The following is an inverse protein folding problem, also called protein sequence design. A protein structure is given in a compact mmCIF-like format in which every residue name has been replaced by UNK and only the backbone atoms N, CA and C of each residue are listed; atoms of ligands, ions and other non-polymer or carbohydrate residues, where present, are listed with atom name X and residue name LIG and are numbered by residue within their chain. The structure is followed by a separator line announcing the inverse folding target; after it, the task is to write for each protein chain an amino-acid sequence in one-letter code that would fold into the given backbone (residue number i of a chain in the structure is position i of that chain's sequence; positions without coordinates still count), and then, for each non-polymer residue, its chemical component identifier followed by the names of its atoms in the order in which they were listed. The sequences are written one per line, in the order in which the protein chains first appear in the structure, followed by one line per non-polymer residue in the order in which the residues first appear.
data_IF_324351860736
#
_entry.id   IF_324351860736
#
_cell.length_a   1.000
_cell.length_b   1.000
_cell.length_c   1.000
_cell.angle_alpha   90.00
_cell.angle_beta   90.00
_cell.angle_gamma   90.00
#
_symmetry.space_group_name_H-M   'P 1'
#
loop_
_entity.id
_entity.type
_entity.pdbx_description
1 polymer ?
#
# COMPACT_ATOMS: atom_id res chain seq x y z
N UNK A 1 -0.76 -19.98 -8.59
CA UNK A 1 -0.14 -20.89 -7.05
C UNK A 1 0.51 -22.06 -8.23
N UNK A 2 1.92 -22.47 -8.08
CA UNK A 2 2.57 -23.48 -8.33
C UNK A 2 2.78 -24.81 -7.86
N UNK A 3 2.15 -25.66 -8.37
CA UNK A 3 2.66 -26.91 -7.71
C UNK A 3 4.10 -27.22 -7.73
N UNK A 4 4.53 -27.44 -6.64
CA UNK A 4 6.04 -28.21 -6.72
C UNK A 4 6.24 -29.45 -5.96
N UNK A 5 7.37 -30.27 -6.06
CA UNK A 5 7.16 -31.64 -5.60
C UNK A 5 8.97 -31.87 -4.89
N UNK A 6 9.08 -32.13 -3.71
CA UNK A 6 10.32 -32.01 -3.12
C UNK A 6 10.67 -33.45 -3.41
N UNK A 7 10.10 -34.59 -3.17
CA UNK A 7 9.86 -36.12 -3.87
C UNK A 7 10.93 -36.04 -5.03
N UNK A 8 10.70 -35.63 -5.69
CA UNK A 8 10.81 -35.66 -7.05
C UNK A 8 11.66 -34.71 -8.06
N UNK A 9 12.00 -33.76 -7.25
CA UNK A 9 12.26 -32.21 -7.78
C UNK A 9 11.94 -31.47 -8.64
N UNK A 10 10.60 -31.73 -8.74
CA UNK A 10 9.68 -30.78 -10.07
C UNK A 10 9.65 -29.47 -9.27
N UNK A 11 10.29 -28.74 -10.26
CA UNK A 11 9.61 -27.13 -10.20
C UNK A 11 10.61 -26.33 -8.36
N UNK A 12 11.21 -26.93 -8.34
CA UNK A 12 12.23 -26.59 -6.89
C UNK A 12 13.01 -25.24 -7.07
N UNK A 13 13.54 -25.47 -8.36
CA UNK A 13 14.36 -24.50 -9.11
C UNK A 13 13.15 -22.79 -9.26
N UNK A 14 12.24 -22.81 -9.70
CA UNK A 14 11.38 -21.97 -9.77
C UNK A 14 10.80 -21.29 -8.13
N UNK A 15 11.38 -22.05 -7.36
CA UNK A 15 10.77 -21.34 -5.94
C UNK A 15 11.91 -20.15 -5.66
N UNK A 16 13.07 -20.69 -5.51
CA UNK A 16 13.97 -19.97 -5.63
C UNK A 16 13.90 -18.72 -6.24
N UNK A 17 13.63 -18.31 -7.49
CA UNK A 17 13.61 -17.35 -8.57
C UNK A 17 12.37 -16.72 -7.75
N UNK A 18 11.20 -17.13 -7.46
CA UNK A 18 10.27 -16.60 -6.49
C UNK A 18 10.11 -15.66 -5.30
N UNK A 19 11.02 -16.67 -4.85
CA UNK A 19 11.89 -15.87 -3.52
C UNK A 19 12.48 -14.25 -3.88
N UNK A 20 13.23 -14.36 -4.46
CA UNK A 20 14.05 -13.17 -5.38
C UNK A 20 13.38 -11.97 -5.75
N UNK A 21 11.81 -12.90 -6.38
CA UNK A 21 11.09 -11.86 -7.21
C UNK A 21 10.38 -11.26 -5.82
N UNK A 22 9.70 -11.97 -5.05
CA UNK A 22 8.87 -11.27 -3.95
C UNK A 22 9.90 -10.21 -2.84
N UNK A 23 11.23 -10.66 -2.83
CA UNK A 23 12.20 -10.07 -1.96
C UNK A 23 12.65 -8.66 -2.71
N UNK A 24 12.47 -8.72 -4.03
CA UNK A 24 13.14 -7.44 -4.79
C UNK A 24 11.87 -6.13 -4.94
N UNK A 25 10.43 -7.37 -5.22
CA UNK A 25 9.12 -6.40 -4.78
C UNK A 25 9.09 -6.02 -3.60
N UNK A 26 9.68 -6.10 -2.59
CA UNK A 26 9.48 -5.54 -0.70
C UNK A 26 10.17 -4.61 -0.70
N UNK A 27 11.62 -4.45 -1.88
CA UNK A 27 12.56 -3.28 -1.51
C UNK A 27 11.97 -2.35 -2.60
N UNK A 28 10.74 -2.12 -3.11
CA UNK A 28 10.44 -1.18 -4.16
C UNK A 28 10.32 0.05 -3.13
N UNK A 29 10.63 1.12 -3.41
CA UNK A 29 10.44 2.52 -3.03
C UNK A 29 9.68 3.80 -3.97
N UNK A 30 8.59 3.69 -3.76
CA UNK A 30 7.87 5.29 -4.35
C UNK A 30 8.31 6.41 -3.94
N UNK A 31 8.05 6.72 -4.91
CA UNK A 31 8.83 8.52 -4.92
C UNK A 31 7.89 9.39 -3.57
N UNK A 32 8.00 10.38 -2.89
CA UNK A 32 7.35 11.19 -2.02
C UNK A 32 6.42 11.81 -3.28
N UNK A 33 6.84 12.18 -4.51
CA UNK A 33 6.04 12.74 -4.98
C UNK A 33 4.81 12.37 -6.13
N UNK A 34 5.30 10.67 -6.51
CA UNK A 34 4.03 9.87 -6.77
C UNK A 34 3.36 9.34 -5.67
N UNK A 35 3.22 9.44 -4.58
CA UNK A 35 2.51 9.32 -3.70
C UNK A 35 1.67 10.34 -3.55
N UNK A 36 2.35 11.89 -3.55
CA UNK A 36 1.42 13.13 -3.53
C UNK A 36 0.35 12.85 -4.63
N UNK A 37 0.49 12.57 -5.72
CA UNK A 37 -0.38 12.88 -7.07
C UNK A 37 -1.59 11.73 -7.12
N UNK A 38 -0.52 10.10 -6.33
CA UNK A 38 -2.08 9.35 -6.08
C UNK A 38 -2.90 9.98 -5.08
N UNK A 39 -2.53 10.59 -4.12
CA UNK A 39 -3.50 11.19 -2.75
C UNK A 39 -4.25 12.34 -3.67
N UNK A 40 -3.61 12.82 -4.57
CA UNK A 40 -4.47 13.65 -5.01
C UNK A 40 -5.51 13.38 -5.69
N UNK A 41 -5.50 12.58 -7.25
CA UNK A 41 -6.31 11.85 -7.72
C UNK A 41 -7.08 11.00 -7.33
N UNK A 42 -6.89 9.98 -6.04
CA UNK A 42 -7.99 9.41 -5.39
C UNK A 42 -9.08 10.26 -4.45
N UNK A 43 -8.40 11.65 -4.08
CA UNK A 43 -9.43 12.60 -3.32
C UNK A 43 -10.38 13.26 -4.83
N UNK A 44 -9.74 13.69 -5.62
CA UNK A 44 -10.77 13.98 -6.63
C UNK A 44 -11.84 13.10 -7.45
N UNK A 45 -10.64 11.74 -7.64
CA UNK A 45 -12.15 10.58 -7.68
C UNK A 45 -13.69 10.56 -6.68
N UNK A 46 -13.10 10.51 -5.42
CA UNK A 46 -13.56 9.71 -4.08
C UNK A 46 -13.58 10.83 -2.98
N UNK A 47 -14.05 12.48 -2.97
CA UNK A 47 -13.43 12.85 -1.86
C UNK A 47 -13.78 12.46 -0.45
N UNK A 48 -13.04 12.47 0.55
CA UNK A 48 -12.78 11.95 2.20
C UNK A 48 -14.56 13.22 2.71
N UNK A 49 -15.00 11.82 3.70
CA UNK A 49 -16.31 12.16 4.10
C UNK A 49 -16.01 12.98 4.56
N UNK A 50 -17.16 14.11 5.32
CA UNK A 50 -17.15 15.33 6.45
C UNK A 50 -17.37 14.41 7.37
N UNK A 51 -16.45 14.65 8.86
CA UNK A 51 -16.77 14.23 9.84
C UNK A 51 -17.12 15.45 11.00
N UNK A 52 -18.58 15.73 11.81
CA UNK A 52 -19.16 15.86 12.36
C UNK A 52 -19.42 17.90 11.42
N UNK A 53 -19.85 17.31 10.16
CA UNK A 53 -19.89 18.95 9.52
C UNK A 53 -18.23 19.62 9.71
N UNK A 54 -17.36 18.66 9.34
CA UNK A 54 -15.80 19.78 9.25
C UNK A 54 -15.31 18.55 8.02
N UNK A 55 -14.51 19.20 6.98
CA UNK A 55 -13.71 18.56 6.01
C UNK A 55 -12.90 17.88 6.58
N UNK A 56 -12.62 16.87 5.84
CA UNK A 56 -11.45 16.04 6.37
C UNK A 56 -10.43 16.21 5.66
N UNK A 57 -9.49 17.01 5.61
CA UNK A 57 -8.07 17.52 4.90
C UNK A 57 -6.95 16.20 5.16
N UNK A 58 -6.80 15.33 4.44
CA UNK A 58 -5.38 15.10 4.07
C UNK A 58 -4.82 15.47 3.49
N UNK A 59 -3.25 15.54 3.87
CA UNK A 59 -2.14 16.23 4.23
C UNK A 59 -0.88 15.81 3.17
N UNK A 60 -0.82 14.72 3.41
CA UNK A 60 0.17 14.10 2.42
C UNK A 60 0.05 12.52 2.91
N UNK A 61 0.59 11.87 2.12
CA UNK A 61 0.61 10.06 1.82
C UNK A 61 2.67 10.20 1.51
N UNK A 62 3.24 8.92 2.78
CA UNK A 62 4.35 8.29 2.45
C UNK A 62 4.70 7.54 2.74
N UNK A 63 5.64 6.34 2.24
CA UNK A 63 5.72 5.12 2.61
C UNK A 63 7.30 5.47 3.64
N UNK A 64 7.07 4.17 4.14
CA UNK A 64 7.63 3.85 5.57
C UNK A 64 8.85 3.35 5.20
N UNK A 65 10.37 3.03 6.17
CA UNK A 65 10.92 2.50 5.72
C UNK A 65 10.99 1.05 6.36
N UNK A 66 11.61 0.30 5.18
CA UNK A 66 11.25 -1.19 6.27
C UNK A 66 10.21 -2.09 5.99
N UNK A 67 10.35 -3.19 5.90
CA UNK A 67 9.46 -3.87 6.23
C UNK A 67 8.69 -4.50 7.31
N UNK A 68 7.01 -4.30 6.87
CA UNK A 68 6.14 -4.54 5.99
C UNK A 68 5.86 -3.71 5.13
N UNK A 69 4.89 -3.11 3.82
CA UNK A 69 5.61 -2.25 2.93
C UNK A 69 4.07 -1.49 3.79
N UNK A 70 4.51 -0.89 4.16
CA UNK A 70 3.59 0.44 5.33
C UNK A 70 3.49 1.58 4.77
N UNK A 71 2.66 2.88 4.28
CA UNK A 71 2.01 3.71 4.35
C UNK A 71 1.87 4.59 5.46
N UNK A 72 2.17 5.61 5.26
CA UNK A 72 1.54 6.86 6.34
C UNK A 72 0.91 7.69 5.73
N UNK A 73 -0.30 7.67 5.83
CA UNK A 73 -1.27 9.41 5.95
C UNK A 73 -1.14 10.36 7.16
N UNK A 74 -0.95 10.96 6.40
CA UNK A 74 -0.78 12.52 7.11
C UNK A 74 -2.33 13.01 7.41
N UNK A 75 -3.14 13.07 8.38
CA UNK A 75 -4.93 13.27 7.92
C UNK A 75 -4.62 14.60 9.06
N UNK A 76 -5.94 15.73 8.90
CA UNK A 76 -6.55 16.37 10.12
C UNK A 76 -6.77 16.31 11.24
N UNK A 77 -7.59 14.72 11.51
CA UNK A 77 -7.97 14.28 12.52
C UNK A 77 -7.74 12.42 12.08
N UNK A 78 -6.52 12.33 12.44
CA UNK A 78 -6.57 10.67 11.98
C UNK A 78 -7.28 9.47 12.52
N UNK A 79 -8.13 10.26 13.92
CA UNK A 79 -9.32 8.89 14.98
C UNK A 79 -10.15 8.85 13.97
N UNK A 80 -10.29 10.04 13.21
CA UNK A 80 -11.60 9.94 12.21
C UNK A 80 -12.00 9.69 10.54
N UNK A 81 -10.58 9.21 10.09
CA UNK A 81 -10.25 8.54 8.65
C UNK A 81 -11.02 7.19 8.91
N UNK A 82 -12.38 6.99 8.70
CA UNK A 82 -12.80 5.82 8.39
C UNK A 82 -12.35 4.36 7.94
N UNK A 83 -12.09 3.63 8.60
CA UNK A 83 -11.68 2.29 7.59
C UNK A 83 -12.26 1.84 6.64
N UNK A 84 -13.31 2.08 6.22
CA UNK A 84 -13.19 2.12 4.71
C UNK A 84 -12.44 3.20 3.48
N UNK A 85 -12.19 4.18 3.83
CA UNK A 85 -11.71 5.42 3.17
C UNK A 85 -9.80 5.23 3.42
N UNK A 86 -9.87 4.25 4.34
CA UNK A 86 -8.60 3.82 4.17
C UNK A 86 -8.13 2.83 3.11
N UNK A 87 -9.07 1.89 3.39
CA UNK A 87 -9.13 0.73 2.21
C UNK A 87 -9.29 1.28 0.62
N UNK A 88 -10.24 2.39 0.63
CA UNK A 88 -9.97 2.92 -0.57
C UNK A 88 -8.95 3.40 -1.27
N UNK A 89 -8.10 3.78 -0.31
CA UNK A 89 -6.44 5.07 -0.53
C UNK A 89 -5.54 3.48 -0.65
N UNK A 90 -5.86 2.48 -0.05
CA UNK A 90 -4.91 1.45 -0.18
C UNK A 90 -4.96 0.52 -1.65
N UNK A 91 -6.10 0.48 -1.98
CA UNK A 91 -6.90 -0.25 -3.16
C UNK A 91 -6.03 0.61 -4.60
N UNK A 92 -6.13 1.75 -4.48
CA UNK A 92 -5.73 3.15 -5.42
C UNK A 92 -4.47 2.51 -5.52
N UNK A 93 -3.51 2.94 -3.90
CA UNK A 93 -2.12 2.51 -3.98
C UNK A 93 -1.68 1.26 -4.67
N UNK A 94 -2.16 0.00 -4.61
CA UNK A 94 -2.36 -1.24 -4.72
C UNK A 94 -2.46 -1.63 -6.31
N UNK A 95 -3.68 -0.54 -7.11
CA UNK A 95 -3.61 -0.34 -8.62
C UNK A 95 -2.52 -0.52 -9.39
N UNK A 96 -1.49 0.65 -9.06
CA UNK A 96 -0.20 1.14 -9.49
C UNK A 96 0.72 0.04 -9.03
N UNK A 97 1.03 0.10 -7.88
CA UNK A 97 1.53 -0.84 -7.16
C UNK A 97 1.73 -2.17 -6.50
N UNK A 98 1.11 -3.16 -6.82
CA UNK A 98 0.56 -4.09 -6.71
C UNK A 98 1.35 -4.91 -5.21
N UNK A 99 2.76 -4.97 -5.01
CA UNK A 99 3.57 -5.45 -4.02
C UNK A 99 2.76 -6.63 -4.50
N UNK A 100 3.26 -7.47 -4.67
CA UNK A 100 2.86 -9.07 -4.92
C UNK A 100 4.11 -9.87 -4.21
N UNK A 101 3.02 -10.44 -3.41
CA UNK A 101 3.79 -11.70 -1.86
C UNK A 101 3.74 -10.40 -0.28
N UNK A 102 3.49 -9.11 -0.32
CA UNK A 102 3.80 -8.66 0.31
C UNK A 102 2.49 -7.81 1.08
N UNK A 103 2.54 -7.98 2.16
CA UNK A 103 0.89 -7.27 2.87
C UNK A 103 1.40 -5.72 2.67
N UNK A 104 0.30 -5.21 2.42
CA UNK A 104 0.24 -3.43 2.37
C UNK A 104 0.02 -3.04 3.82
N UNK A 105 0.25 -1.86 4.01
CA UNK A 105 -0.51 -1.25 5.48
C UNK A 105 -0.59 -0.01 5.66
N UNK A 106 -1.70 0.76 6.19
CA UNK A 106 -1.91 2.11 6.05
C UNK A 106 -1.75 2.66 7.55
N UNK A 107 -1.34 3.16 7.86
CA UNK A 107 -0.90 4.21 9.54
C UNK A 107 -1.78 5.25 8.96
N UNK A 108 -2.75 5.87 9.73
CA UNK A 108 -3.41 7.17 10.05
C UNK A 108 -2.49 7.55 11.23
N UNK A 109 -1.61 9.15 10.75
CA UNK A 109 -1.38 10.19 12.23
C UNK A 109 -1.72 11.54 11.75
N UNK A 110 -0.89 12.37 12.57
CA UNK A 110 -0.74 14.04 12.35
C UNK A 110 0.34 14.10 11.02
#
# INVERSE_FOLDING_TARGET
MTSISARTGQRVDRLFDMIDTVQETGRHRISDERLKQILYEAITIQPPPSVAGRAMHLKNLRQLNGPPIVFRLAASDPKNVHFSYQRYLMNHIRQEFPFEGWPMRLAVGR
#
